data_IF_491667293367
#
_entry.id   IF_491667293367
#
_cell.length_a   1.000
_cell.length_b   1.000
_cell.length_c   1.000
_cell.angle_alpha   90.00
_cell.angle_beta   90.00
_cell.angle_gamma   90.00
#
_symmetry.space_group_name_H-M   'P 1'
#
loop_
_entity.id
_entity.type
_entity.pdbx_description
1 polymer ?
#
# COMPACT_ATOMS: atom_id res chain seq x y z
N UNK A 1 17.15 1.43 1.33
CA UNK A 1 15.60 0.29 1.48
C UNK A 1 16.34 -1.28 1.56
N UNK A 2 16.33 -1.81 2.58
CA UNK A 2 16.61 -3.44 2.27
C UNK A 2 15.79 -4.26 1.41
N UNK A 3 16.12 -4.21 0.52
CA UNK A 3 15.53 -5.49 -0.06
C UNK A 3 15.20 -7.09 0.74
N UNK A 4 14.46 -7.10 1.31
CA UNK A 4 14.23 -8.77 1.72
C UNK A 4 13.70 -9.48 0.91
N UNK A 5 14.74 -10.77 0.81
CA UNK A 5 13.86 -11.88 -0.54
C UNK A 5 13.60 -12.90 0.36
N UNK A 6 12.23 -13.59 -0.24
CA UNK A 6 11.63 -14.66 0.14
C UNK A 6 11.73 -15.69 -0.44
N UNK A 7 11.94 -17.54 -0.47
CA UNK A 7 12.25 -18.35 -1.18
C UNK A 7 11.05 -18.63 -1.53
N UNK A 8 9.86 -18.76 -1.21
CA UNK A 8 8.60 -18.96 -1.90
C UNK A 8 7.33 -18.08 -1.73
N UNK A 9 6.62 -18.20 -1.99
CA UNK A 9 5.32 -17.57 -2.01
C UNK A 9 4.84 -17.22 -1.07
N UNK A 10 4.55 -18.31 -0.29
CA UNK A 10 3.59 -19.10 0.86
C UNK A 10 4.51 -18.39 2.29
N UNK A 11 5.92 -18.28 1.87
CA UNK A 11 6.64 -17.68 3.32
C UNK A 11 6.75 -15.84 3.05
N UNK A 12 6.96 -15.58 2.12
CA UNK A 12 6.25 -13.94 1.71
C UNK A 12 4.86 -13.80 2.18
N UNK A 13 3.84 -14.48 1.54
CA UNK A 13 2.70 -14.90 2.24
C UNK A 13 2.60 -14.63 3.77
N UNK A 14 3.48 -15.69 4.58
CA UNK A 14 3.11 -15.63 6.04
C UNK A 14 4.22 -14.60 7.15
N UNK A 15 4.89 -13.79 6.29
CA UNK A 15 5.77 -12.40 7.16
C UNK A 15 5.15 -11.45 6.39
N UNK A 16 4.77 -11.24 5.18
CA UNK A 16 3.74 -9.66 5.46
C UNK A 16 2.46 -9.98 5.61
N UNK A 17 1.58 -11.10 5.34
CA UNK A 17 -0.15 -10.96 5.63
C UNK A 17 0.21 -11.21 7.23
N UNK A 18 -1.16 -10.39 7.67
CA UNK A 18 -1.50 -11.03 8.85
C UNK A 18 -2.52 -11.28 8.99
N UNK A 19 -2.74 -13.05 8.84
CA UNK A 19 -3.90 -13.70 8.86
C UNK A 19 -5.07 -13.52 10.06
N UNK A 20 -4.60 -13.50 10.82
CA UNK A 20 -5.60 -13.26 12.75
C UNK A 20 -5.61 -11.99 12.44
N UNK A 21 -6.89 -11.38 12.40
CA UNK A 21 -7.17 -9.47 12.30
C UNK A 21 -7.70 -9.24 14.00
N UNK A 22 -7.18 -9.25 14.92
CA UNK A 22 -7.52 -8.86 16.27
C UNK A 22 -7.64 -7.34 16.55
N UNK A 23 -8.66 -6.50 17.68
CA UNK A 23 -8.65 -5.78 17.72
C UNK A 23 -7.75 -4.82 17.85
N UNK A 24 -6.17 -5.06 18.02
CA UNK A 24 -4.93 -4.16 18.20
C UNK A 24 -4.99 -4.08 16.55
N UNK A 25 -4.55 -5.14 15.52
CA UNK A 25 -4.30 -5.04 14.10
C UNK A 25 -5.42 -3.54 13.52
N UNK A 26 -6.72 -3.73 13.84
CA UNK A 26 -7.55 -2.74 13.31
C UNK A 26 -7.39 -1.17 13.83
N UNK A 27 -6.51 -1.43 15.21
CA UNK A 27 -5.93 -0.33 15.60
C UNK A 27 -4.76 0.43 15.16
N UNK A 28 -3.66 -0.44 14.71
CA UNK A 28 -2.50 -0.12 14.20
C UNK A 28 -2.96 0.18 12.24
N UNK A 29 -4.02 -0.13 11.86
CA UNK A 29 -4.61 0.44 10.65
C UNK A 29 -5.13 1.84 10.53
N UNK A 30 -5.89 1.73 11.65
CA UNK A 30 -6.36 2.92 11.72
C UNK A 30 -6.12 4.47 12.32
N UNK A 31 -4.53 3.80 12.64
CA UNK A 31 -3.52 4.98 13.02
C UNK A 31 -2.82 5.23 11.64
N UNK A 32 -2.29 4.21 10.93
CA UNK A 32 -2.00 4.20 9.60
C UNK A 32 -2.78 5.29 8.86
N UNK A 33 -3.82 4.63 8.49
CA UNK A 33 -4.48 5.57 7.68
C UNK A 33 -4.65 7.14 8.37
N UNK A 34 -4.69 7.39 9.76
CA UNK A 34 -4.59 8.83 10.17
C UNK A 34 -3.73 9.64 9.97
N UNK A 35 -2.56 9.12 9.99
CA UNK A 35 -1.09 9.02 9.65
C UNK A 35 -1.03 9.63 8.04
N UNK A 36 -1.77 8.76 7.40
CA UNK A 36 -2.09 9.09 5.69
C UNK A 36 -2.52 10.32 5.63
N UNK A 37 -3.23 10.33 6.19
CA UNK A 37 -4.63 11.81 6.09
C UNK A 37 -3.88 12.73 6.72
N UNK A 38 -3.02 13.14 7.55
CA UNK A 38 -2.26 13.96 7.95
C UNK A 38 -1.18 14.68 7.21
N UNK A 39 -0.51 13.44 6.71
CA UNK A 39 0.66 13.64 5.77
C UNK A 39 0.09 14.39 4.51
N UNK A 40 -0.69 13.33 3.59
CA UNK A 40 -1.57 13.85 2.26
C UNK A 40 -2.80 14.48 2.71
N UNK A 41 -3.32 15.55 2.96
CA UNK A 41 -4.70 16.21 3.19
C UNK A 41 -5.34 15.65 2.16
N UNK A 42 -6.71 15.21 1.69
CA UNK A 42 -7.31 14.96 0.90
C UNK A 42 -7.70 15.87 -0.14
N UNK A 43 -7.50 17.23 0.53
CA UNK A 43 -7.60 18.44 -0.19
C UNK A 43 -6.19 18.94 -0.67
N UNK A 44 -5.55 18.22 -0.18
CA UNK A 44 -3.88 18.61 -0.66
C UNK A 44 -3.79 18.81 -2.13
N UNK A 45 -3.58 19.69 -2.80
CA UNK A 45 -2.79 19.82 -4.55
C UNK A 45 -1.92 19.27 -4.62
N UNK A 46 -1.26 18.79 -3.84
CA UNK A 46 0.14 17.81 -4.33
C UNK A 46 -0.94 16.09 -4.11
N UNK A 47 -1.55 16.46 -3.79
CA UNK A 47 -2.06 14.83 -4.07
C UNK A 47 -2.68 14.44 -5.73
N UNK A 48 -2.27 13.24 -5.96
CA UNK A 48 -2.45 13.03 -7.42
C UNK A 48 -3.58 12.83 -7.58
N UNK A 49 -4.91 13.53 -7.99
CA UNK A 49 -6.68 12.98 -7.93
C UNK A 49 -6.03 12.04 -9.26
N UNK A 50 -5.91 10.70 -8.92
CA UNK A 50 -6.29 10.04 -9.93
C UNK A 50 -6.17 9.75 -11.16
N UNK A 51 -5.68 9.88 -12.05
CA UNK A 51 -5.59 9.57 -13.76
C UNK A 51 -3.81 9.09 -14.16
N UNK A 52 -3.45 8.40 -13.63
CA UNK A 52 -1.97 7.39 -14.39
C UNK A 52 -2.19 7.72 -16.02
N UNK A 53 -1.26 7.94 -16.02
CA UNK A 53 -1.40 8.52 -17.19
C UNK A 53 -1.63 7.43 -18.52
N UNK A 54 -1.87 6.16 -18.11
CA UNK A 54 -1.84 5.02 -19.05
C UNK A 54 -3.14 5.08 -18.54
N UNK A 55 -3.99 4.77 -19.30
CA UNK A 55 -6.20 4.17 -19.39
C UNK A 55 -5.70 2.57 -19.08
N UNK A 56 -4.83 1.66 -19.36
CA UNK A 56 -4.76 0.63 -18.87
C UNK A 56 -3.17 0.06 -18.87
N UNK A 57 -3.03 -1.56 -18.06
CA UNK A 57 -1.62 -1.26 -17.38
C UNK A 57 -0.90 -2.25 -18.83
N UNK A 58 -1.91 -2.54 -19.96
CA UNK A 58 -0.86 -3.00 -20.91
C UNK A 58 -0.50 -1.90 -21.79
N UNK A 59 -0.80 -0.43 -21.62
CA UNK A 59 -0.21 0.51 -21.94
C UNK A 59 0.61 1.01 -21.61
N UNK A 60 0.88 0.69 -20.00
CA UNK A 60 2.01 1.36 -19.41
C UNK A 60 3.41 0.19 -19.64
N UNK A 61 3.42 -0.69 -20.40
CA UNK A 61 3.95 -1.59 -20.96
C UNK A 61 4.54 -1.77 -21.67
N UNK A 62 4.32 -0.71 -22.71
CA UNK A 62 4.69 -0.38 -23.98
C UNK A 62 5.87 0.57 -23.98
N UNK A 63 6.61 0.63 -22.76
CA UNK A 63 7.46 1.90 -22.60
C UNK A 63 9.03 1.26 -22.23
#
# INVERSE_FOLDING_TARGET
MPVYRYSSFEEAQQALWRFETDAEYYRMLADLFRLGRRLAPPESPARPVGVSRYRSLEEAEKI
#
